data_IF_808924376002
#
_entry.id   IF_808924376002
#
_cell.length_a   1.000
_cell.length_b   1.000
_cell.length_c   1.000
_cell.angle_alpha   90.00
_cell.angle_beta   90.00
_cell.angle_gamma   90.00
#
_symmetry.space_group_name_H-M   'P 1'
#
loop_
_entity.id
_entity.type
_entity.pdbx_description
1 polymer ?
#
# COMPACT_ATOMS: atom_id res chain seq x y z
N UNK A 1 -7.93 -40.84 -18.60
CA UNK A 1 -7.22 -40.69 -17.44
C UNK A 1 -6.24 -39.52 -17.98
N UNK A 2 -5.70 -39.28 -18.79
CA UNK A 2 -5.13 -38.08 -19.10
C UNK A 2 -5.93 -36.39 -19.78
N UNK A 3 -7.43 -36.92 -19.61
CA UNK A 3 -8.01 -35.73 -19.74
C UNK A 3 -8.81 -35.34 -18.38
N UNK A 4 -8.39 -36.22 -17.28
CA UNK A 4 -8.54 -35.92 -15.82
C UNK A 4 -7.77 -34.98 -15.05
N UNK A 5 -6.20 -35.52 -15.90
CA UNK A 5 -5.12 -34.56 -15.32
C UNK A 5 -4.75 -32.98 -16.07
N UNK A 6 -5.31 -32.92 -17.22
CA UNK A 6 -5.46 -32.04 -18.11
C UNK A 6 -6.33 -31.11 -16.84
N UNK A 7 -7.46 -31.31 -16.73
CA UNK A 7 -8.72 -30.21 -15.82
C UNK A 7 -7.94 -30.25 -15.11
N UNK A 8 -7.08 -31.04 -14.09
CA UNK A 8 -7.17 -30.65 -12.71
C UNK A 8 -5.77 -29.35 -12.95
N UNK A 9 -5.15 -29.78 -14.10
CA UNK A 9 -4.24 -28.57 -13.71
C UNK A 9 -5.01 -27.20 -14.08
N UNK A 10 -5.86 -26.81 -15.27
CA UNK A 10 -6.62 -26.20 -15.89
C UNK A 10 -7.49 -25.74 -14.80
N UNK A 11 -8.10 -26.01 -13.56
CA UNK A 11 -8.62 -25.84 -12.33
C UNK A 11 -7.76 -25.04 -11.65
N UNK A 12 -6.53 -25.26 -11.49
CA UNK A 12 -5.68 -24.62 -10.65
C UNK A 12 -4.67 -23.51 -10.82
N UNK A 13 -4.71 -23.49 -12.26
CA UNK A 13 -4.36 -22.25 -13.10
C UNK A 13 -5.28 -21.36 -12.98
N UNK A 14 -6.83 -21.72 -13.59
CA UNK A 14 -7.49 -20.60 -13.17
C UNK A 14 -7.94 -19.91 -11.57
N UNK A 15 -7.35 -20.61 -10.51
CA UNK A 15 -7.66 -20.36 -9.49
C UNK A 15 -6.65 -19.49 -8.80
N UNK A 16 -5.33 -19.99 -9.40
CA UNK A 16 -4.24 -18.76 -9.58
C UNK A 16 -4.39 -17.72 -9.83
N UNK A 17 -4.83 -17.58 -11.31
CA UNK A 17 -5.23 -16.28 -11.66
C UNK A 17 -5.97 -15.54 -10.95
N UNK A 18 -6.80 -16.13 -10.42
CA UNK A 18 -8.19 -15.76 -9.48
C UNK A 18 -7.31 -14.90 -8.26
N UNK A 19 -6.46 -15.80 -7.40
CA UNK A 19 -5.66 -15.61 -6.47
C UNK A 19 -4.72 -14.16 -6.82
N UNK A 20 -4.28 -14.63 -8.08
CA UNK A 20 -3.33 -13.11 -8.36
C UNK A 20 -4.03 -11.89 -8.11
N UNK A 21 -5.43 -11.96 -9.08
CA UNK A 21 -6.21 -10.79 -9.14
C UNK A 21 -6.91 -10.39 -7.97
N UNK A 22 -7.21 -11.41 -7.07
CA UNK A 22 -7.97 -10.67 -5.82
C UNK A 22 -6.36 -9.81 -5.34
N UNK A 23 -5.34 -10.31 -4.75
CA UNK A 23 -3.91 -10.04 -4.13
C UNK A 23 -3.61 -8.73 -4.43
N UNK A 24 -3.65 -8.42 -5.90
CA UNK A 24 -3.38 -7.25 -6.61
C UNK A 24 -4.90 -5.61 -6.22
N UNK A 25 -5.86 -6.44 -6.22
CA UNK A 25 -7.23 -5.93 -5.59
C UNK A 25 -7.14 -5.51 -4.68
N UNK A 26 -6.42 -6.26 -3.36
CA UNK A 26 -6.08 -5.91 -2.04
C UNK A 26 -5.09 -5.05 -2.16
N UNK A 27 -4.09 -5.18 -2.67
CA UNK A 27 -2.82 -4.09 -2.61
C UNK A 27 -3.40 -2.73 -3.10
N UNK A 28 -4.64 -2.12 -4.05
CA UNK A 28 -5.49 -1.79 -4.59
C UNK A 28 -5.62 -0.61 -3.56
N UNK A 29 -6.53 -1.69 -2.83
CA UNK A 29 -7.55 -0.77 -1.83
C UNK A 29 -6.59 -0.46 -0.44
N UNK A 30 -5.36 -1.16 0.01
CA UNK A 30 -4.68 -0.94 1.29
C UNK A 30 -3.75 0.45 0.95
N UNK A 31 -3.50 0.27 -0.43
CA UNK A 31 -2.87 1.99 -1.28
C UNK A 31 -3.85 2.80 -1.32
N UNK A 32 -4.98 2.94 -1.31
CA UNK A 32 -6.53 3.51 -1.13
C UNK A 32 -6.72 4.41 0.33
N UNK A 33 -6.70 2.82 1.10
CA UNK A 33 -7.27 3.31 2.66
C UNK A 33 -5.84 4.22 3.40
N UNK A 34 -4.24 3.99 2.83
CA UNK A 34 -3.67 4.93 3.31
C UNK A 34 -3.45 6.53 2.44
N UNK A 35 -4.13 6.43 1.38
CA UNK A 35 -4.18 7.97 0.92
C UNK A 35 -5.33 8.57 1.38
N UNK A 36 -6.32 7.87 1.94
CA UNK A 36 -7.60 8.12 2.54
C UNK A 36 -6.84 8.46 4.07
N UNK A 37 -6.33 8.32 4.77
CA UNK A 37 -5.98 8.59 5.82
C UNK A 37 -4.78 10.05 5.84
N UNK A 38 -3.97 9.87 4.96
CA UNK A 38 -3.42 11.06 4.58
C UNK A 38 -3.80 12.16 4.32
N UNK A 39 -5.24 12.26 3.07
CA UNK A 39 -5.94 13.48 2.86
C UNK A 39 -6.85 13.44 4.09
N UNK A 40 -7.34 12.92 5.19
CA UNK A 40 -8.25 13.14 6.03
C UNK A 40 -7.30 14.04 7.25
N UNK A 41 -5.39 13.56 7.27
CA UNK A 41 -4.67 14.30 8.26
C UNK A 41 -4.32 15.76 7.67
N UNK A 42 -5.29 16.23 6.19
CA UNK A 42 -4.89 17.44 5.68
C UNK A 42 -3.38 17.47 4.61
N UNK A 43 -2.62 16.24 4.99
CA UNK A 43 -1.39 16.86 4.08
C UNK A 43 -1.17 16.69 2.48
N UNK A 44 -2.34 16.61 2.02
CA UNK A 44 -3.09 16.68 0.58
C UNK A 44 -3.74 18.29 0.30
N UNK A 45 -3.77 19.15 1.67
CA UNK A 45 -4.38 19.84 1.24
C UNK A 45 -3.22 21.54 1.81
N UNK A 46 -2.03 20.95 2.40
CA UNK A 46 -1.13 22.05 2.02
C UNK A 46 -0.14 22.07 1.24
N UNK A 47 0.52 23.47 0.91
CA UNK A 47 1.40 23.75 -0.64
C UNK A 47 2.12 22.88 -0.86
N UNK A 48 2.81 22.18 -1.95
CA UNK A 48 3.53 21.32 -2.71
C UNK A 48 5.01 21.75 -2.21
N UNK A 49 5.58 22.88 -1.79
CA UNK A 49 6.79 23.45 -0.96
C UNK A 49 6.90 22.77 0.30
N UNK A 50 6.06 23.25 0.68
CA UNK A 50 5.83 22.47 1.90
C UNK A 50 5.88 20.83 2.23
N UNK A 51 4.62 20.54 1.23
CA UNK A 51 4.95 18.67 1.90
C UNK A 51 5.99 18.51 1.14
N UNK A 52 7.10 18.83 -0.03
CA UNK A 52 8.08 18.26 -0.38
C UNK A 52 9.30 18.63 1.00
N UNK A 53 9.17 19.38 1.35
CA UNK A 53 10.13 20.28 2.91
C UNK A 53 10.21 18.82 4.11
N UNK A 54 8.34 18.90 4.19
CA UNK A 54 8.23 17.94 5.41
C UNK A 54 8.82 16.77 4.98
N UNK A 55 8.96 15.64 3.39
CA UNK A 55 9.28 14.59 3.05
C UNK A 55 10.19 14.44 2.36
N UNK A 56 11.22 15.41 2.60
CA UNK A 56 12.36 15.40 2.53
C UNK A 56 13.17 15.21 3.71
N UNK A 57 12.22 16.03 5.02
CA UNK A 57 12.53 15.65 5.89
C UNK A 57 12.36 14.46 7.07
N UNK A 58 11.55 13.83 6.49
CA UNK A 58 11.31 12.17 6.89
C UNK A 58 12.05 11.29 6.14
N UNK A 59 12.79 11.38 4.77
CA UNK A 59 13.07 10.68 4.16
C UNK A 59 15.12 10.82 4.73
N UNK A 60 15.38 12.31 5.56
CA UNK A 60 16.82 12.44 5.86
C UNK A 60 16.84 11.90 7.24
N UNK A 61 15.70 11.96 7.81
CA UNK A 61 15.62 11.65 9.78
C UNK A 61 15.45 9.73 9.66
N UNK A 62 14.27 9.41 8.89
CA UNK A 62 13.64 8.18 8.66
C UNK A 62 12.62 7.91 9.28
N UNK A 63 12.01 7.33 9.47
CA UNK A 63 10.57 7.07 10.35
C UNK A 63 10.21 6.45 11.90
N UNK A 64 11.58 6.04 12.20
CA UNK A 64 11.22 5.85 13.32
C UNK A 64 11.49 6.78 14.33
N UNK A 65 13.06 7.96 14.03
CA UNK A 65 13.32 8.97 14.44
C UNK A 65 12.11 10.22 14.29
N UNK A 66 11.06 10.21 13.09
CA UNK A 66 10.46 10.77 13.09
C UNK A 66 9.02 10.80 14.12
N UNK A 67 8.50 9.61 13.87
CA UNK A 67 7.68 8.89 15.21
C UNK A 67 7.90 8.78 16.49
N UNK A 68 9.30 9.04 17.31
CA UNK A 68 9.83 9.21 18.33
C UNK A 68 9.87 10.84 18.65
N UNK A 69 9.81 11.87 17.56
CA UNK A 69 9.86 13.30 18.07
C UNK A 69 8.21 13.79 17.82
N UNK A 70 7.53 13.26 17.01
CA UNK A 70 6.02 13.11 17.05
C UNK A 70 5.41 12.67 18.60
N UNK A 71 6.06 11.83 18.81
CA UNK A 71 5.19 11.11 20.62
C UNK A 71 5.89 11.45 21.54
N UNK A 72 6.83 12.69 21.66
CA UNK A 72 7.83 13.52 22.58
C UNK A 72 6.88 14.90 22.96
N UNK A 73 6.43 15.21 21.40
CA UNK A 73 5.79 16.33 21.57
C UNK A 73 4.28 16.51 22.05
N UNK A 74 3.55 15.56 22.37
CA UNK A 74 2.41 15.35 22.59
C UNK A 74 2.23 15.94 24.12
#
# INVERSE_FOLDING_TARGET
>A
MAKSLDAQMAAIEAEERRLAERRKAHEARVREAAIGRIEKAGLLKIPLDRLERLMGAVKTLGMDEVEKRLDTGG
#
